data_IF_911666536656
#
_entry.id   IF_911666536656
#
_cell.length_a   1.000
_cell.length_b   1.000
_cell.length_c   1.000
_cell.angle_alpha   90.00
_cell.angle_beta   90.00
_cell.angle_gamma   90.00
#
_symmetry.space_group_name_H-M   'P 1'
#
loop_
_entity.id
_entity.type
_entity.pdbx_description
1 polymer ?
#
# COMPACT_ATOMS: atom_id res chain seq x y z
N UNK A 1 -5.34 -1.24 -16.37
CA UNK A 1 -5.95 -2.25 -17.43
C UNK A 1 -4.27 -3.38 -17.79
N UNK A 2 -3.64 -3.10 -18.71
CA UNK A 2 -2.31 -3.76 -18.88
C UNK A 2 -1.53 -4.67 -17.82
N UNK A 3 -1.90 -4.66 -16.52
CA UNK A 3 -1.36 -5.84 -16.27
C UNK A 3 -1.82 -7.34 -16.28
N UNK A 4 -3.19 -7.42 -16.37
CA UNK A 4 -3.76 -8.57 -17.22
C UNK A 4 -3.77 -9.17 -18.06
N UNK A 5 -3.27 -8.28 -19.27
CA UNK A 5 -3.32 -8.80 -20.45
C UNK A 5 -1.53 -9.18 -20.27
N UNK A 6 -0.11 -8.66 -19.77
CA UNK A 6 1.09 -8.66 -19.75
C UNK A 6 0.72 -10.26 -19.19
N UNK A 7 -0.07 -10.57 -18.34
CA UNK A 7 0.39 -11.75 -17.48
C UNK A 7 -0.29 -12.88 -18.03
N UNK A 8 -1.11 -13.06 -19.06
CA UNK A 8 -1.27 -14.04 -20.05
C UNK A 8 0.22 -14.42 -21.14
N UNK A 9 0.50 -13.45 -21.26
CA UNK A 9 1.84 -13.16 -22.01
C UNK A 9 2.95 -14.51 -21.61
N UNK A 10 3.75 -15.46 -22.55
CA UNK A 10 4.75 -15.89 -21.97
C UNK A 10 6.01 -15.68 -21.94
N UNK A 11 7.33 -16.19 -21.41
CA UNK A 11 8.28 -15.53 -20.84
C UNK A 11 9.23 -14.95 -22.26
N UNK A 12 8.86 -15.42 -23.14
CA UNK A 12 9.64 -15.45 -24.28
C UNK A 12 8.94 -13.74 -25.25
N UNK A 13 7.87 -14.55 -25.27
CA UNK A 13 6.57 -12.95 -25.97
C UNK A 13 7.58 -11.93 -24.80
N UNK A 14 7.14 -11.90 -23.68
CA UNK A 14 8.00 -10.47 -22.42
C UNK A 14 8.90 -10.22 -23.00
N UNK A 15 10.19 -11.28 -23.56
CA UNK A 15 11.31 -10.71 -23.67
C UNK A 15 11.45 -9.83 -24.87
N UNK A 16 10.74 -10.62 -25.80
CA UNK A 16 10.59 -9.76 -27.30
C UNK A 16 9.99 -8.15 -26.90
N UNK A 17 8.94 -8.09 -26.43
CA UNK A 17 8.16 -7.19 -26.03
C UNK A 17 9.23 -6.28 -25.25
N UNK A 18 9.73 -6.55 -24.29
CA UNK A 18 10.75 -5.57 -23.37
C UNK A 18 11.78 -5.21 -24.40
N UNK A 19 12.20 -5.87 -25.27
CA UNK A 19 13.64 -5.54 -26.03
C UNK A 19 12.96 -4.82 -27.69
N UNK A 20 12.21 -4.64 -27.85
CA UNK A 20 11.41 -3.77 -28.73
C UNK A 20 10.53 -2.19 -28.01
N UNK A 21 10.67 -2.18 -26.71
CA UNK A 21 10.70 -1.12 -25.94
C UNK A 21 11.78 -0.27 -25.69
N UNK A 22 12.99 -1.22 -25.22
CA UNK A 22 14.01 -0.46 -24.79
C UNK A 22 15.43 -0.46 -25.46
N UNK A 23 15.01 -1.43 -27.27
CA UNK A 23 16.13 -1.32 -27.85
C UNK A 23 17.34 -2.32 -27.24
N UNK A 24 17.22 -2.92 -26.12
CA UNK A 24 18.04 -3.60 -26.16
C UNK A 24 17.66 -5.55 -25.61
N UNK A 25 18.72 -6.18 -26.21
CA UNK A 25 18.04 -7.36 -25.75
C UNK A 25 17.82 -7.90 -24.56
N UNK A 26 17.06 -8.25 -23.71
CA UNK A 26 16.35 -8.69 -22.46
C UNK A 26 17.17 -10.26 -22.53
N UNK A 27 17.87 -10.34 -20.93
CA UNK A 27 18.22 -11.49 -20.65
C UNK A 27 16.64 -12.09 -19.98
N UNK A 28 17.21 -13.58 -20.45
CA UNK A 28 15.92 -14.45 -19.46
C UNK A 28 15.14 -13.88 -18.58
N UNK A 29 14.16 -13.63 -17.98
CA UNK A 29 13.37 -13.74 -16.69
C UNK A 29 13.50 -14.46 -15.74
N UNK A 30 13.68 -14.16 -14.48
CA UNK A 30 14.02 -15.13 -13.57
C UNK A 30 12.30 -15.74 -13.10
N UNK A 31 11.34 -14.99 -13.80
CA UNK A 31 10.06 -15.63 -13.30
C UNK A 31 9.07 -14.49 -14.41
N UNK A 32 7.53 -14.78 -14.89
CA UNK A 32 7.17 -14.47 -15.68
C UNK A 32 6.24 -12.96 -14.82
N UNK A 33 6.31 -13.15 -13.55
CA UNK A 33 5.56 -12.17 -12.92
C UNK A 33 7.14 -10.70 -12.77
N UNK A 34 8.61 -11.25 -12.53
CA UNK A 34 9.42 -10.29 -12.85
C UNK A 34 9.36 -9.63 -14.13
N UNK A 35 9.23 -10.32 -15.20
CA UNK A 35 8.92 -9.92 -16.73
C UNK A 35 7.54 -8.95 -16.70
N UNK A 36 6.91 -9.32 -16.45
CA UNK A 36 5.89 -8.37 -16.17
C UNK A 36 5.74 -6.56 -15.40
N UNK A 37 6.44 -7.24 -14.09
CA UNK A 37 6.89 -5.58 -13.63
C UNK A 37 7.94 -4.92 -14.44
N UNK A 38 9.05 -5.64 -15.31
CA UNK A 38 9.76 -5.05 -15.77
C UNK A 38 9.32 -4.21 -16.99
N UNK A 39 8.50 -5.23 -17.93
CA UNK A 39 7.95 -4.69 -18.91
C UNK A 39 6.69 -3.25 -18.83
N UNK A 40 6.12 -3.47 -17.69
CA UNK A 40 5.05 -2.71 -17.45
C UNK A 40 5.98 -1.39 -17.11
N UNK A 41 7.32 -1.49 -16.14
CA UNK A 41 8.19 -0.38 -16.10
C UNK A 41 8.40 0.70 -17.25
N UNK A 42 8.76 -0.49 -18.31
CA UNK A 42 9.34 0.10 -19.37
C UNK A 42 8.26 1.19 -20.11
N UNK A 43 6.94 0.07 -20.16
CA UNK A 43 6.08 0.53 -20.74
C UNK A 43 5.11 2.00 -20.05
N UNK A 44 5.26 2.35 -18.93
CA UNK A 44 5.01 3.74 -17.68
C UNK A 44 6.03 4.73 -18.45
N UNK A 45 7.55 4.20 -18.57
CA UNK A 45 8.45 5.55 -18.96
C UNK A 45 8.64 6.09 -20.17
N UNK A 46 8.05 4.94 -21.41
CA UNK A 46 7.93 5.60 -22.74
C UNK A 46 6.24 5.98 -22.63
N UNK A 47 5.42 5.65 -21.88
CA UNK A 47 4.24 5.78 -22.06
C UNK A 47 3.34 5.49 -23.43
N UNK A 48 3.31 3.83 -23.21
CA UNK A 48 2.61 3.12 -24.39
C UNK A 48 2.31 1.91 -23.55
N UNK A 49 0.89 1.74 -24.41
CA UNK A 49 0.25 0.77 -24.09
C UNK A 49 0.42 -0.39 -24.88
N UNK A 50 -0.13 -1.40 -24.15
CA UNK A 50 -0.29 -2.98 -25.02
C UNK A 50 -1.77 -3.17 -25.20
N UNK A 51 -1.99 -3.85 -26.72
CA UNK A 51 -3.09 -4.14 -27.01
C UNK A 51 -2.72 -5.70 -27.43
N UNK A 52 -3.70 -6.60 -27.48
CA UNK A 52 -3.82 -7.96 -28.28
C UNK A 52 -4.40 -7.73 -29.33
N UNK A 53 -3.56 -8.07 -30.93
CA UNK A 53 -4.15 -7.86 -31.88
C UNK A 53 -3.75 -9.19 -32.49
N UNK A 54 -5.15 -10.24 -32.85
CA UNK A 54 -5.09 -11.47 -33.84
C UNK A 54 -4.35 -12.79 -32.47
N UNK A 55 -3.92 -12.37 -31.29
CA UNK A 55 -3.28 -13.22 -30.07
C UNK A 55 -1.81 -12.62 -30.40
N UNK A 56 -1.75 -11.21 -30.79
CA UNK A 56 0.27 -11.21 -30.86
C UNK A 56 -0.02 -9.69 -30.07
N UNK A 57 0.87 -9.58 -28.79
CA UNK A 57 0.97 -7.90 -28.40
C UNK A 57 1.12 -7.10 -29.68
N UNK A 58 0.63 -5.76 -29.51
CA UNK A 58 1.22 -4.95 -30.73
C UNK A 58 1.08 -3.84 -29.64
N UNK A 59 2.03 -2.68 -29.53
CA UNK A 59 2.63 -1.72 -29.13
C UNK A 59 1.48 -0.91 -29.63
N UNK A 60 0.80 0.20 -29.19
CA UNK A 60 0.37 1.05 -29.29
C UNK A 60 0.42 2.40 -28.46
N UNK A 61 1.31 3.31 -29.50
CA UNK A 61 1.41 4.97 -28.68
C UNK A 61 0.09 5.26 -28.42
N UNK A 62 0.14 5.59 -27.28
CA UNK A 62 -1.23 6.38 -26.72
C UNK A 62 -0.44 7.69 -27.03
N UNK A 63 -1.40 8.20 -28.60
CA UNK A 63 -1.43 9.62 -28.50
C UNK A 63 -1.65 10.19 -27.19
N UNK A 64 -0.95 10.59 -26.89
CA UNK A 64 -0.84 11.81 -25.72
C UNK A 64 -1.89 12.68 -26.50
N UNK A 65 -3.36 12.52 -26.03
CA UNK A 65 -4.35 13.80 -26.99
C UNK A 65 -3.45 14.87 -26.49
N UNK A 66 -3.17 15.52 -26.92
CA UNK A 66 -2.72 17.37 -27.01
C UNK A 66 -3.63 17.65 -25.78
N UNK A 67 -3.50 17.69 -24.79
CA UNK A 67 -4.47 18.20 -24.01
C UNK A 67 -5.03 19.92 -24.86
N UNK A 68 -6.13 20.38 -24.76
CA UNK A 68 -6.37 21.29 -25.72
C UNK A 68 -5.90 21.99 -25.17
N UNK A 69 -4.86 23.28 -25.14
CA UNK A 69 -4.66 23.90 -24.82
C UNK A 69 -5.83 25.70 -25.00
N UNK A 70 -6.03 25.30 -22.82
CA UNK A 70 -7.04 26.04 -22.49
C UNK A 70 -6.15 27.51 -22.86
N UNK A 71 -6.01 28.00 -23.59
CA UNK A 71 -5.81 29.25 -23.84
C UNK A 71 -7.09 30.06 -23.07
N UNK A 72 -5.96 30.42 -21.45
CA UNK A 72 -6.26 30.95 -20.68
C UNK A 72 -5.95 32.57 -21.06
N UNK A 73 -6.48 32.68 -22.29
CA UNK A 73 -6.45 34.21 -22.42
C UNK A 73 -8.13 34.80 -22.84
N UNK A 74 -8.55 35.23 -22.15
CA UNK A 74 -9.48 35.85 -22.65
C UNK A 74 -10.41 36.76 -21.12
N UNK A 75 -10.11 36.42 -20.31
CA UNK A 75 -11.04 36.72 -18.77
C UNK A 75 -10.22 37.69 -17.77
N UNK A 76 -9.29 38.62 -18.32
CA UNK A 76 -9.21 40.22 -17.09
C UNK A 76 -9.48 40.80 -18.27
N UNK A 77 -10.66 41.51 -17.29
CA UNK A 77 -10.98 43.05 -18.57
C UNK A 77 -10.10 44.16 -18.00
N UNK A 78 -9.93 44.94 -18.75
CA UNK A 78 -9.01 46.03 -19.03
C UNK A 78 -10.07 47.21 -18.07
N UNK A 79 -10.09 47.35 -16.95
CA UNK A 79 -10.24 48.48 -16.48
C UNK A 79 -10.50 48.42 -14.96
N UNK A 80 -9.89 47.28 -14.05
CA UNK A 80 -10.77 47.18 -12.59
C UNK A 80 -8.99 47.62 -12.18
N UNK A 81 -9.47 49.45 -11.69
CA UNK A 81 -8.22 50.31 -10.69
C UNK A 81 -8.23 49.40 -9.10
N UNK A 82 -6.81 47.98 -9.14
CA UNK A 82 -6.47 47.81 -7.98
C UNK A 82 -6.06 49.11 -6.75
N UNK A 83 -6.59 48.95 -5.75
CA UNK A 83 -6.15 50.15 -4.76
C UNK A 83 -4.65 49.89 -4.63
N UNK A 84 -3.92 50.78 -4.55
CA UNK A 84 -2.45 50.38 -4.06
C UNK A 84 -2.45 50.26 -2.56
N UNK A 85 -2.08 48.63 -2.66
CA UNK A 85 -1.74 48.21 -1.18
C UNK A 85 -0.54 48.99 -0.27
N UNK A 86 -1.28 49.79 0.81
CA UNK A 86 -0.48 50.37 1.78
C UNK A 86 0.33 48.68 2.44
N UNK A 87 1.54 49.62 2.60
CA UNK A 87 2.42 48.44 3.23
C UNK A 87 2.01 47.98 4.54
N UNK A 88 1.28 46.93 5.16
CA UNK A 88 0.51 46.41 6.18
C UNK A 88 2.24 45.48 6.66
N UNK A 89 3.32 46.27 7.29
CA UNK A 89 4.66 45.38 8.13
C UNK A 89 3.53 44.85 9.20
N UNK A 90 3.62 43.04 9.46
CA UNK A 90 3.38 42.92 10.59
C UNK A 90 1.82 42.09 10.93
N UNK A 91 2.63 40.81 10.19
CA UNK A 91 1.35 39.97 10.59
C UNK A 91 1.92 38.49 10.94
N UNK A 92 2.64 38.48 12.62
CA UNK A 92 2.77 37.29 12.77
C UNK A 92 1.94 36.42 13.16
N UNK A 93 1.92 35.56 12.63
CA UNK A 93 1.05 34.03 12.87
C UNK A 93 1.07 33.86 14.43
N UNK A 94 -0.03 33.60 15.15
CA UNK A 94 0.27 33.31 16.48
C UNK A 94 -1.26 32.34 16.14
N UNK A 95 -0.18 30.89 16.01
CA UNK A 95 -1.50 30.00 16.03
C UNK A 95 -1.95 29.62 16.87
N UNK A 96 -3.64 29.27 17.47
CA UNK A 96 -3.61 28.71 18.74
C UNK A 96 -3.91 28.99 19.59
N UNK A 97 -5.18 29.75 20.11
CA UNK A 97 -6.57 30.02 21.05
C UNK A 97 -7.40 30.38 20.25
N UNK A 98 -8.47 29.24 19.41
CA UNK A 98 -9.51 29.37 19.16
C UNK A 98 -10.58 28.18 20.71
N UNK A 99 -11.06 28.91 21.45
CA UNK A 99 -12.04 28.42 22.33
C UNK A 99 -12.92 29.31 22.62
N UNK A 100 -14.33 29.20 22.43
CA UNK A 100 -15.16 30.42 22.71
C UNK A 100 -14.93 31.99 22.10
N UNK A 101 -14.84 32.23 21.71
CA UNK A 101 -15.88 34.20 21.15
C UNK A 101 -17.45 33.27 21.25
N UNK A 102 -18.03 33.50 21.99
CA UNK A 102 -19.81 33.66 21.78
C UNK A 102 -19.42 34.89 21.05
N UNK A 103 -20.26 34.82 19.31
CA UNK A 103 -20.58 36.29 19.11
C UNK A 103 -21.85 36.07 19.39
N UNK A 104 -21.81 37.11 20.45
CA UNK A 104 -23.07 37.69 20.84
C UNK A 104 -23.47 38.81 19.77
N UNK A 105 -23.60 38.96 18.83
CA UNK A 105 -23.96 39.87 18.03
C UNK A 105 -25.86 40.37 18.30
N UNK A 106 -25.57 41.09 18.87
CA UNK A 106 -26.59 42.08 19.48
C UNK A 106 -27.23 42.49 17.97
N UNK A 107 -28.15 41.84 17.55
CA UNK A 107 -28.95 42.50 16.40
C UNK A 107 -30.03 43.01 16.98
N UNK A 108 -29.75 44.27 17.22
CA UNK A 108 -30.96 45.51 17.12
C UNK A 108 -31.67 45.53 16.23
N UNK A 109 -33.15 45.10 16.24
CA UNK A 109 -34.39 45.02 15.12
C UNK A 109 -34.29 46.76 14.75
N UNK A 110 -33.57 46.74 14.01
CA UNK A 110 -33.96 48.31 12.78
C UNK A 110 -35.52 47.70 12.41
N UNK A 111 -36.77 48.15 12.75
CA UNK A 111 -37.60 48.36 11.84
C UNK A 111 -37.70 48.79 10.74
N UNK A 112 -37.23 47.61 9.61
CA UNK A 112 -36.91 48.46 8.67
C UNK A 112 -38.60 47.89 7.73
N UNK A 113 -39.58 48.94 7.50
CA UNK A 113 -40.86 48.36 6.63
C UNK A 113 -40.39 48.10 5.31
N UNK A 114 -40.38 46.85 5.30
CA UNK A 114 -40.00 45.72 4.06
C UNK A 114 -39.76 44.58 4.37
N UNK A 115 -39.94 43.72 5.47
CA UNK A 115 -39.83 42.50 6.36
C UNK A 115 -39.96 40.97 5.33
N UNK A 116 -41.47 41.35 4.80
CA UNK A 116 -42.11 40.64 4.34
C UNK A 116 -41.57 39.74 3.07
N UNK A 117 -40.53 40.73 2.28
CA UNK A 117 -39.56 40.24 1.18
C UNK A 117 -38.42 39.57 1.61
N UNK A 118 -37.74 39.86 2.70
CA UNK A 118 -37.04 39.67 3.20
C UNK A 118 -36.74 38.47 3.92
N UNK A 119 -37.69 37.95 4.39
CA UNK A 119 -38.07 36.90 5.01
C UNK A 119 -38.03 35.91 3.76
N UNK A 120 -39.09 36.11 2.81
CA UNK A 120 -38.73 34.75 1.84
C UNK A 120 -37.33 34.43 1.22
N UNK A 121 -36.73 35.03 0.73
CA UNK A 121 -35.77 35.26 0.20
C UNK A 121 -34.70 34.35 1.27
N UNK A 122 -34.85 34.39 1.94
CA UNK A 122 -33.78 33.64 4.07
C UNK A 122 -34.37 32.22 3.67
N UNK A 123 -35.60 32.31 3.75
CA UNK A 123 -36.12 30.82 3.55
C UNK A 123 -36.06 30.10 2.27
N UNK A 124 -35.52 30.19 1.02
CA UNK A 124 -35.59 30.08 0.13
C UNK A 124 -34.13 29.83 0.27
N UNK A 125 -33.35 30.48 0.92
CA UNK A 125 -31.99 30.48 1.12
C UNK A 125 -31.71 28.64 1.53
N UNK A 126 -32.11 28.97 2.39
CA UNK A 126 -31.87 27.60 4.03
C UNK A 126 -32.68 26.50 3.45
N UNK A 127 -33.30 26.51 2.65
CA UNK A 127 -34.21 25.35 1.88
C UNK A 127 -33.15 25.33 0.42
N UNK A 128 -32.26 25.92 0.04
CA UNK A 128 -31.34 25.27 -0.78
C UNK A 128 -30.27 25.02 -0.45
N UNK A 129 -29.59 25.53 1.17
CA UNK A 129 -28.55 25.19 1.70
C UNK A 129 -28.72 23.13 2.06
N UNK A 130 -30.16 22.76 2.24
CA UNK A 130 -30.88 21.81 2.83
C UNK A 130 -30.59 21.18 1.53
N UNK A 131 -30.97 21.00 0.57
CA UNK A 131 -31.06 20.54 -0.72
C UNK A 131 -29.85 20.38 -1.13
N UNK A 132 -28.74 21.16 -0.85
CA UNK A 132 -27.51 20.76 -1.50
C UNK A 132 -26.49 19.54 -0.35
N UNK A 133 -26.82 20.00 0.72
CA UNK A 133 -26.43 19.09 1.90
C UNK A 133 -26.78 17.53 1.79
N UNK A 134 -28.53 17.57 1.50
CA UNK A 134 -28.73 16.07 1.13
C UNK A 134 -28.28 15.57 0.07
N UNK A 135 -28.58 16.33 -1.66
CA UNK A 135 -27.22 15.35 -1.82
C UNK A 135 -26.03 15.24 -1.76
N UNK A 136 -24.78 15.98 -1.33
CA UNK A 136 -23.71 15.68 -0.85
C UNK A 136 -23.64 14.38 -0.07
N UNK A 137 -25.10 14.16 0.70
CA UNK A 137 -25.15 13.21 1.99
C UNK A 137 -25.25 11.90 0.60
N UNK A 138 -26.52 11.88 -0.05
CA UNK A 138 -26.60 10.76 -0.81
C UNK A 138 -25.36 10.23 -1.39
N UNK A 139 -24.30 11.20 -2.18
CA UNK A 139 -23.17 10.69 -2.62
C UNK A 139 -21.91 9.69 -2.29
N UNK A 140 -22.02 10.86 -0.46
CA UNK A 140 -21.47 10.07 0.45
C UNK A 140 -22.15 8.43 0.53
N UNK A 141 -23.12 8.36 0.86
CA UNK A 141 -23.76 7.20 0.76
C UNK A 141 -23.71 6.18 -0.26
N UNK A 142 -23.62 6.78 -1.29
CA UNK A 142 -23.31 6.14 -2.25
C UNK A 142 -22.05 6.02 -2.22
N UNK A 143 -20.88 6.47 -2.51
CA UNK A 143 -19.76 5.63 -1.94
C UNK A 143 -19.33 4.96 -0.77
N UNK A 144 -19.72 4.98 0.32
CA UNK A 144 -20.55 4.11 1.00
C UNK A 144 -20.56 2.70 0.59
N UNK A 145 -21.86 2.49 -0.22
CA UNK A 145 -22.28 1.20 -0.55
C UNK A 145 -20.76 0.81 -1.52
N UNK A 146 -20.74 1.43 -2.61
CA UNK A 146 -19.57 0.97 -3.43
C UNK A 146 -18.34 0.70 -3.04
N UNK A 147 -17.98 0.97 -1.29
CA UNK A 147 -16.70 0.37 -0.78
C UNK A 147 -17.23 -1.24 -0.17
N UNK A 148 -18.61 -0.95 0.19
CA UNK A 148 -18.88 -2.35 0.90
C UNK A 148 -19.49 -3.30 -0.12
N UNK A 149 -19.40 -3.36 -1.60
CA UNK A 149 -20.13 -4.08 -2.75
C UNK A 149 -18.53 -4.58 -2.43
N UNK A 150 -17.59 -3.60 -2.68
CA UNK A 150 -16.14 -4.03 -2.60
C UNK A 150 -15.25 -4.88 -2.05
N UNK A 151 -15.38 -4.35 -0.70
CA UNK A 151 -15.42 -5.65 0.36
C UNK A 151 -15.45 -6.94 0.14
N UNK A 152 -16.80 -7.01 -0.21
CA UNK A 152 -17.61 -8.14 -0.19
C UNK A 152 -17.22 -9.05 -1.44
N UNK A 153 -17.09 -8.00 -2.38
CA UNK A 153 -16.02 -9.05 -3.57
C UNK A 153 -14.71 -9.43 -3.12
N UNK A 154 -14.18 -8.64 -2.61
CA UNK A 154 -12.82 -9.06 -1.80
C UNK A 154 -12.41 -10.12 -0.88
N UNK A 155 -13.74 -10.13 -0.16
CA UNK A 155 -13.61 -11.24 1.17
C UNK A 155 -14.44 -12.77 0.38
N UNK A 156 -15.31 -12.56 -0.84
CA UNK A 156 -15.14 -13.84 -1.38
C UNK A 156 -14.67 -14.01 -2.28
N UNK A 157 -13.43 -13.54 -3.03
CA UNK A 157 -12.50 -13.77 -3.70
C UNK A 157 -11.44 -14.60 -2.80
N UNK A 158 -11.21 -14.25 -1.27
CA UNK A 158 -10.10 -14.41 -0.48
C UNK A 158 -10.74 -16.13 -0.04
N UNK A 159 -11.96 -16.14 0.05
CA UNK A 159 -12.57 -17.41 0.78
C UNK A 159 -12.70 -18.27 -1.03
N UNK A 160 -12.72 -18.05 -1.70
CA UNK A 160 -12.45 -18.63 -3.10
C UNK A 160 -11.02 -19.48 -3.31
N UNK A 161 -10.03 -18.76 -2.92
CA UNK A 161 -8.38 -19.32 -2.88
C UNK A 161 -8.07 -19.80 -2.10
N UNK A 162 -8.79 -19.50 -0.80
CA UNK A 162 -8.78 -20.38 0.16
C UNK A 162 -9.17 -22.41 0.28
N UNK A 163 -10.75 -21.75 -0.64
CA UNK A 163 -11.32 -23.18 -1.21
C UNK A 163 -10.10 -24.17 -2.12
N UNK A 164 -9.25 -23.45 -3.40
CA UNK A 164 -8.01 -23.73 -3.93
C UNK A 164 -7.42 -24.28 -3.38
N UNK A 165 -6.43 -23.88 -2.44
CA UNK A 165 -5.32 -24.31 -1.71
C UNK A 165 -5.83 -25.32 -1.04
N UNK A 166 -7.06 -25.63 -0.30
CA UNK A 166 -7.65 -26.80 0.45
C UNK A 166 -7.41 -28.31 -0.31
N UNK A 167 -8.13 -27.89 -1.40
CA UNK A 167 -8.54 -28.48 -2.54
C UNK A 167 -6.92 -29.47 -3.01
N UNK A 168 -6.02 -28.31 -3.60
CA UNK A 168 -4.86 -28.89 -3.90
C UNK A 168 -3.70 -29.85 -3.00
N UNK A 169 -4.42 -29.45 -1.64
CA UNK A 169 -3.75 -29.69 -0.56
C UNK A 169 -4.10 -31.69 -0.26
N UNK A 170 -5.12 -31.70 -0.61
CA UNK A 170 -6.29 -32.95 -0.74
C UNK A 170 -5.87 -33.54 -1.63
N UNK A 171 -5.77 -33.27 -2.90
CA UNK A 171 -4.96 -33.97 -4.48
C UNK A 171 -3.91 -34.64 -4.09
N UNK A 172 -2.96 -33.77 -3.42
CA UNK A 172 -1.71 -33.79 -2.93
C UNK A 172 -1.22 -34.95 -1.97
N UNK A 173 -2.16 -34.77 -1.49
CA UNK A 173 -2.16 -36.18 0.19
C UNK A 173 -2.60 -37.61 -0.76
N UNK A 174 -3.75 -37.58 -1.95
CA UNK A 174 -4.40 -38.59 -2.45
C UNK A 174 -3.27 -39.27 -3.58
N UNK A 175 -2.45 -38.20 -4.13
CA UNK A 175 -1.18 -38.03 -5.09
C UNK A 175 -0.14 -39.06 -4.15
N UNK A 176 0.36 -38.58 -3.17
CA UNK A 176 1.28 -39.32 -2.15
C UNK A 176 0.59 -40.50 -1.39
N UNK A 177 -0.50 -41.09 -1.45
CA UNK A 177 -1.47 -42.57 -0.90
C UNK A 177 -1.31 -43.24 -1.85
N UNK A 178 -1.41 -42.72 -3.36
CA UNK A 178 -1.08 -43.60 -4.47
C UNK A 178 -0.19 -44.04 -5.09
N UNK A 179 1.40 -43.33 -4.35
CA UNK A 179 2.45 -43.58 -4.66
C UNK A 179 3.16 -44.24 -3.52
N UNK A 180 2.69 -44.32 -2.70
CA UNK A 180 2.63 -45.12 -1.23
C UNK A 180 2.60 -46.55 -1.26
N UNK A 181 1.47 -46.57 -1.92
CA UNK A 181 0.42 -48.20 -1.77
C UNK A 181 1.93 -49.38 -2.58
N UNK A 182 1.90 -49.08 -3.94
CA UNK A 182 2.75 -49.79 -4.69
C UNK A 182 3.76 -50.23 -4.56
N UNK A 183 4.66 -49.63 -3.11
CA UNK A 183 5.93 -49.68 -2.87
C UNK A 183 6.26 -50.85 -1.83
N UNK A 184 4.69 -50.47 -0.78
CA UNK A 184 5.25 -51.74 0.18
C UNK A 184 4.59 -53.15 -0.34
N UNK A 185 3.79 -53.33 -1.52
CA UNK A 185 3.76 -54.86 -1.94
C UNK A 185 4.82 -55.74 -2.47
N UNK A 186 5.60 -54.63 -3.25
CA UNK A 186 6.35 -55.48 -4.11
C UNK A 186 7.77 -56.01 -3.38
N UNK A 187 8.04 -55.20 -2.07
CA UNK A 187 9.09 -55.73 -0.87
C UNK A 187 8.76 -56.84 -0.32
N UNK A 188 7.54 -57.73 -0.64
CA UNK A 188 7.13 -59.32 -0.11
C UNK A 188 7.63 -60.07 -0.91
N UNK A 189 7.14 -60.39 -2.22
CA UNK A 189 7.58 -61.02 -3.31
C UNK A 189 8.31 -61.15 -4.28
N UNK A 190 10.00 -60.68 -3.59
CA UNK A 190 10.74 -60.73 -4.38
C UNK A 190 12.02 -62.02 -3.44
N UNK A 191 12.13 -62.99 -3.54
CA UNK A 191 12.86 -63.98 -3.02
C UNK A 191 14.18 -64.28 -3.88
N UNK A 192 15.14 -62.99 -3.65
CA UNK A 192 16.19 -63.04 -4.17
C UNK A 192 17.54 -61.88 -4.41
N UNK A 193 17.15 -60.38 -4.30
CA UNK A 193 17.76 -59.95 -3.60
C UNK A 193 18.34 -59.14 -2.13
N UNK A 194 18.04 -60.00 -1.45
CA UNK A 194 18.47 -60.00 0.14
C UNK A 194 19.50 -59.66 0.93
N UNK A 195 20.61 -58.51 0.53
CA UNK A 195 21.83 -58.59 1.23
C UNK A 195 22.35 -56.99 0.63
N UNK A 196 22.63 -56.48 -0.25
CA UNK A 196 23.44 -55.69 -0.01
C UNK A 196 21.97 -54.22 -0.83
N UNK A 197 20.89 -54.91 -0.78
CA UNK A 197 19.86 -53.62 -0.83
C UNK A 197 19.37 -53.02 0.43
N UNK A 198 19.19 -54.09 1.61
CA UNK A 198 18.96 -53.67 3.02
C UNK A 198 19.90 -52.78 3.71
N UNK A 199 21.36 -53.23 3.39
CA UNK A 199 22.49 -52.68 3.60
C UNK A 199 22.69 -50.87 3.83
N UNK A 200 22.02 -50.60 2.44
CA UNK A 200 21.90 -49.29 1.49
C UNK A 200 20.76 -48.60 2.15
N UNK A 201 19.65 -49.11 2.40
CA UNK A 201 18.60 -48.49 2.85
C UNK A 201 18.66 -47.97 4.92
N UNK A 202 19.71 -49.00 5.43
CA UNK A 202 19.75 -48.24 6.68
C UNK A 202 20.35 -47.66 6.98
N UNK A 203 21.83 -47.32 5.90
CA UNK A 203 22.80 -45.83 5.95
C UNK A 203 22.14 -44.63 5.50
N UNK A 204 20.85 -44.45 5.21
CA UNK A 204 20.13 -43.40 4.51
C UNK A 204 19.42 -43.35 5.97
N UNK A 205 18.62 -43.56 6.54
CA UNK A 205 18.14 -43.50 7.49
C UNK A 205 18.77 -43.19 8.71
N UNK A 206 19.87 -43.69 8.99
CA UNK A 206 21.12 -42.99 10.01
C UNK A 206 21.03 -41.55 9.85
N UNK A 207 21.53 -41.25 8.20
CA UNK A 207 21.92 -39.63 8.06
C UNK A 207 20.63 -39.03 8.32
N UNK A 208 19.48 -39.34 7.80
CA UNK A 208 18.70 -38.52 8.50
C UNK A 208 18.15 -37.70 9.58
N UNK A 209 18.48 -38.85 10.29
CA UNK A 209 18.05 -38.82 12.06
C UNK A 209 19.36 -37.74 12.68
N UNK A 210 20.71 -37.98 12.21
CA UNK A 210 21.44 -37.04 13.08
C UNK A 210 21.40 -35.65 12.27
N UNK A 211 20.90 -35.10 11.04
CA UNK A 211 20.29 -33.88 10.80
C UNK A 211 19.50 -32.90 11.82
N UNK A 212 18.60 -34.00 12.23
CA UNK A 212 17.33 -33.24 12.97
C UNK A 212 17.69 -32.99 14.68
N UNK A 213 18.61 -34.15 14.89
CA UNK A 213 19.40 -33.43 16.54
C UNK A 213 20.00 -32.43 16.38
N UNK A 214 21.20 -32.02 15.37
CA UNK A 214 21.70 -30.58 15.48
C UNK A 214 20.76 -29.79 15.68
N UNK A 215 19.58 -29.27 15.64
CA UNK A 215 18.55 -28.43 15.01
C UNK A 215 17.82 -28.02 16.53
N UNK A 216 17.88 -29.56 17.39
CA UNK A 216 17.47 -28.92 19.20
C UNK A 216 18.15 -27.89 19.87
N UNK A 217 19.88 -28.04 19.60
CA UNK A 217 20.39 -28.06 20.66
C UNK A 217 20.70 -25.93 20.47
N UNK A 218 19.66 -25.40 19.92
CA UNK A 218 19.91 -23.94 19.52
C UNK A 218 18.76 -23.44 20.71
N UNK A 219 18.60 -23.97 21.41
CA UNK A 219 17.07 -23.16 22.58
C UNK A 219 18.39 -23.49 24.41
N UNK A 220 18.57 -22.01 24.71
CA UNK A 220 17.92 -20.58 24.36
C UNK A 220 18.49 -19.48 25.21
N UNK A 221 18.78 -18.78 24.50
CA UNK A 221 18.96 -17.28 25.80
C UNK A 221 18.04 -16.71 26.15
N UNK A 222 18.04 -16.72 27.29
CA UNK A 222 16.36 -16.25 28.18
C UNK A 222 16.12 -14.73 27.03
N UNK A 223 15.14 -14.89 26.66
CA UNK A 223 14.09 -13.86 26.29
C UNK A 223 14.08 -12.45 27.03
N UNK A 224 15.34 -11.32 26.60
CA UNK A 224 15.09 -10.15 27.51
C UNK A 224 13.45 -9.74 27.36
N UNK A 225 13.12 -9.57 28.44
CA UNK A 225 12.04 -8.50 29.36
C UNK A 225 11.50 -7.77 27.59
N UNK A 226 9.99 -8.14 27.84
CA UNK A 226 9.50 -7.26 26.41
C UNK A 226 9.63 -5.88 27.02
N UNK A 227 9.72 -4.63 26.52
CA UNK A 227 9.28 -3.11 26.99
C UNK A 227 7.42 -2.97 27.14
N UNK A 228 7.15 -2.30 27.22
CA UNK A 228 5.79 -2.14 27.95
C UNK A 228 5.48 -1.61 26.59
N UNK A 229 5.58 -1.19 25.39
CA UNK A 229 5.70 -1.02 23.92
C UNK A 229 5.38 -2.31 23.13
N UNK A 230 5.90 -2.99 23.64
CA UNK A 230 5.95 -4.90 22.63
C UNK A 230 7.22 -4.63 22.19
N UNK A 231 8.03 -4.05 21.92
CA UNK A 231 9.11 -3.77 21.67
C UNK A 231 10.64 -4.94 22.23
N UNK A 232 11.53 -5.08 21.61
CA UNK A 232 12.57 -5.97 22.23
C UNK A 232 12.99 -5.07 22.74
N UNK A 233 14.22 -4.98 24.11
CA UNK A 233 14.97 -4.11 24.21
C UNK A 233 16.24 -4.39 23.47
N UNK A 234 16.67 -3.29 23.11
CA UNK A 234 18.35 -2.83 22.13
C UNK A 234 17.93 -3.27 20.88
N UNK A 235 16.68 -3.56 20.47
CA UNK A 235 16.17 -3.93 19.03
C UNK A 235 16.42 -2.48 17.86
N UNK A 236 16.97 -2.80 16.44
CA UNK A 236 16.54 -1.68 15.89
C UNK A 236 15.77 -0.86 15.45
N UNK A 237 14.41 -1.86 15.51
CA UNK A 237 13.29 -1.08 15.94
C UNK A 237 12.98 -0.25 16.86
N UNK A 238 13.08 -0.49 18.20
CA UNK A 238 13.32 -0.22 19.70
C UNK A 238 13.50 1.40 19.11
N UNK A 239 15.04 1.20 18.79
CA UNK A 239 15.70 2.76 18.64
C UNK A 239 15.11 3.31 17.93
N UNK A 240 14.31 2.66 16.78
CA UNK A 240 13.78 4.14 15.33
C UNK A 240 12.69 4.12 16.29
N UNK A 241 11.65 3.87 17.21
CA UNK A 241 11.01 4.18 18.03
C UNK A 241 11.32 5.36 18.89
N UNK A 242 12.60 4.98 19.72
CA UNK A 242 12.74 5.81 20.74
C UNK A 242 13.42 7.10 20.11
N UNK A 243 14.15 7.07 18.11
CA UNK A 243 14.62 8.37 17.64
C UNK A 243 13.44 9.27 17.27
N UNK A 244 12.22 8.76 17.05
CA UNK A 244 11.11 9.74 16.58
C UNK A 244 10.25 9.62 17.87
N UNK A 245 10.49 9.68 18.85
CA UNK A 245 9.70 10.66 20.29
C UNK A 245 10.65 11.46 20.94
N UNK A 246 11.59 11.61 20.02
CA UNK A 246 12.76 13.14 20.82
C UNK A 246 11.61 14.21 19.97
N UNK A 247 11.96 15.29 20.77
CA UNK A 247 11.30 16.86 20.60
C UNK A 247 11.54 17.12 19.26
N UNK A 248 12.84 16.81 19.04
CA UNK A 248 12.91 17.40 17.57
C UNK A 248 12.61 16.50 16.57
N UNK A 249 12.00 15.13 16.73
CA UNK A 249 11.96 14.96 15.52
C UNK A 249 13.13 13.72 14.94
N UNK A 250 12.91 13.39 13.76
CA UNK A 250 13.56 12.59 12.84
C UNK A 250 13.21 13.19 11.58
N UNK A 251 14.42 13.16 10.72
CA UNK A 251 14.09 13.19 8.90
C UNK A 251 14.69 11.40 8.54
N UNK A 252 14.41 11.46 7.60
CA UNK A 252 14.33 9.68 7.30
C UNK A 252 16.06 9.40 6.93
N UNK A 253 16.83 10.44 6.62
CA UNK A 253 18.48 10.20 6.40
C UNK A 253 18.92 9.80 8.24
N UNK A 254 18.50 10.86 8.58
CA UNK A 254 18.89 10.38 9.87
C UNK A 254 19.00 9.37 11.16
N UNK A 255 17.52 9.10 10.78
CA UNK A 255 16.60 7.50 11.05
C UNK A 255 17.61 6.52 10.75
N UNK A 256 17.77 6.60 8.94
CA UNK A 256 18.92 5.58 8.63
C UNK A 256 20.00 5.33 8.49
N UNK A 257 20.89 6.24 8.50
CA UNK A 257 22.37 6.53 9.57
C UNK A 257 22.56 6.21 11.10
N UNK A 258 20.97 6.29 11.74
CA UNK A 258 21.10 6.05 13.49
C UNK A 258 21.21 4.43 13.42
N UNK A 259 20.24 3.21 12.56
CA UNK A 259 20.28 2.27 12.29
C UNK A 259 21.38 1.39 11.57
N UNK A 260 21.86 2.26 11.03
CA UNK A 260 22.56 1.40 10.20
C UNK A 260 22.07 0.65 8.69
N UNK A 261 21.11 1.38 8.01
CA UNK A 261 19.93 0.70 6.63
C UNK A 261 20.10 1.79 5.91
N UNK A 262 20.26 1.40 4.98
CA UNK A 262 19.77 2.25 3.53
C UNK A 262 18.30 2.51 3.32
N UNK A 263 17.41 2.03 3.91
CA UNK A 263 15.74 1.97 4.07
C UNK A 263 14.90 1.54 5.19
N UNK A 264 14.57 3.07 6.03
CA UNK A 264 14.41 2.44 7.55
C UNK A 264 13.28 2.80 7.29
N UNK A 265 12.33 3.80 6.27
CA UNK A 265 10.56 3.98 6.15
C UNK A 265 9.96 3.01 6.81
N UNK A 266 9.57 1.71 6.16
CA UNK A 266 8.90 0.54 6.33
C UNK A 266 8.48 0.25 7.82
N UNK A 267 9.90 -0.23 8.07
CA UNK A 267 10.21 -0.50 9.60
C UNK A 267 10.07 0.23 10.46
N UNK A 268 10.44 1.82 10.03
CA UNK A 268 9.88 2.66 11.11
C UNK A 268 8.21 2.65 11.19
N UNK A 269 7.74 3.06 10.32
CA UNK A 269 6.06 2.47 10.72
C UNK A 269 5.40 1.46 11.45
N UNK A 270 6.31 0.19 10.97
CA UNK A 270 6.23 -1.21 11.71
C UNK A 270 6.37 -1.00 13.09
N UNK A 271 7.72 -0.40 13.65
CA UNK A 271 8.03 -0.08 15.09
C UNK A 271 6.74 0.89 16.04
N UNK A 272 6.26 2.16 14.89
CA UNK A 272 5.43 3.14 15.70
C UNK A 272 3.95 2.45 16.00
N UNK A 273 3.88 1.34 14.83
CA UNK A 273 2.13 0.46 14.94
C UNK A 273 2.45 -0.27 16.53
N UNK A 274 3.50 -1.06 16.34
CA UNK A 274 4.03 -2.10 17.44
C UNK A 274 3.98 -1.25 18.77
N UNK A 275 4.33 -0.20 18.39
CA UNK A 275 4.77 1.06 20.02
C UNK A 275 3.54 1.82 20.27
N UNK A 276 2.77 1.53 19.55
CA UNK A 276 0.99 2.04 19.86
C UNK A 276 1.47 4.01 19.93
N UNK A 277 2.44 4.39 18.67
CA UNK A 277 3.15 5.90 18.90
C UNK A 277 2.66 5.84 16.75
N UNK A 278 1.75 7.31 17.69
CA UNK A 278 0.98 8.03 16.33
C UNK A 278 1.94 9.11 15.54
N UNK A 279 2.45 8.89 14.78
CA UNK A 279 3.48 9.71 13.69
C UNK A 279 2.64 10.82 12.99
N UNK A 280 3.23 11.98 13.14
CA UNK A 280 3.00 12.98 12.36
C UNK A 280 4.14 13.03 11.17
N UNK A 281 3.96 13.40 10.43
CA UNK A 281 4.78 14.21 9.04
C UNK A 281 4.58 15.63 9.28
N UNK A 282 5.84 16.37 9.50
CA UNK A 282 5.80 17.72 9.04
C UNK A 282 7.18 18.08 8.10
N UNK A 283 6.49 18.96 7.09
CA UNK A 283 7.45 19.36 5.91
C UNK A 283 7.93 20.71 5.98
N UNK A 284 9.50 20.50 6.46
CA UNK A 284 10.55 21.20 6.65
C UNK A 284 11.13 21.81 5.70
N UNK A 285 10.93 22.94 4.53
CA UNK A 285 11.56 22.92 3.64
C UNK A 285 11.42 21.73 2.85
N UNK A 286 12.57 21.59 2.23
CA UNK A 286 12.70 20.34 1.23
C UNK A 286 12.98 18.77 1.73
N UNK A 287 12.93 18.40 3.18
CA UNK A 287 13.06 17.25 3.97
C UNK A 287 11.94 17.38 5.03
N UNK A 288 11.41 16.13 4.71
CA UNK A 288 10.53 15.64 5.69
C UNK A 288 10.81 14.91 6.95
N UNK A 289 9.91 15.61 8.29
CA UNK A 289 10.81 15.22 9.47
C UNK A 289 9.24 14.67 10.36
N UNK A 290 9.98 13.65 10.97
CA UNK A 290 8.80 12.53 11.25
C UNK A 290 8.83 13.37 13.17
N UNK A 291 7.63 12.97 13.36
CA UNK A 291 7.59 13.06 15.03
C UNK A 291 6.75 12.28 15.53
N UNK A 292 7.09 11.38 16.42
CA UNK A 292 6.11 10.15 17.45
C UNK A 292 5.49 10.26 18.73
N UNK A 293 4.32 10.66 18.75
CA UNK A 293 3.46 11.01 20.13
C UNK A 293 3.72 9.32 20.46
N UNK A 294 3.66 8.70 22.06
CA UNK A 294 3.59 8.22 22.36
C UNK A 294 2.19 7.86 23.19
N UNK A 295 1.18 6.89 22.46
CA UNK A 295 0.39 6.86 23.22
C UNK A 295 0.59 6.75 24.61
N UNK A 296 -0.36 7.69 25.63
CA UNK A 296 -0.15 7.37 27.26
C UNK A 296 -0.96 6.52 27.73
N UNK A 297 -0.27 5.28 27.97
CA UNK A 297 -0.88 4.07 28.52
C UNK A 297 -0.48 4.30 29.83
#
# INVERSE_FOLDING_TARGET
MNTQILSTLTNAALQGLFAEITGEPAKRFASVSAGVKRVQAALEEKGLTVEIEDGAPVLVKLQAEEAPAFDIVGYLAPGADLPKAAAVEGFQRRDDHVRAFAVETLVTPVAIEGTAQFDAHVAAFVLAEEEAAEADREDELAAERDAEDAHDAAVAAAEADQARETSISELAAELLRKTRAPAAEAIENEPGMGAKARALAETRHARAKAANDKAKKAKGKPAAAARTDGLKPGSKLAMLADFVCRPEGATHKEACAHVGWGHCLPMLMKACQKAGITLRKEKQGAETRYFGTPAQG
#
